data_IF_953789689723
#
_entry.id   IF_953789689723
#
_cell.length_a   1.000
_cell.length_b   1.000
_cell.length_c   1.000
_cell.angle_alpha   90.00
_cell.angle_beta   90.00
_cell.angle_gamma   90.00
#
_symmetry.space_group_name_H-M   'P 1'
#
loop_
_entity.id
_entity.type
_entity.pdbx_description
1 polymer ?
#
# COMPACT_ATOMS: atom_id res chain seq x y z
N UNK A 1 5.90 -2.04 -11.08
CA UNK A 1 6.89 -3.13 -11.13
C UNK A 1 8.06 -2.56 -11.54
N UNK A 2 9.03 -2.07 -10.76
CA UNK A 2 10.40 -1.47 -11.32
C UNK A 2 11.34 -2.68 -11.30
N UNK A 3 12.39 -2.25 -12.20
CA UNK A 3 13.53 -3.17 -12.62
C UNK A 3 14.89 -3.09 -12.41
N UNK A 4 15.93 -3.03 -11.31
CA UNK A 4 17.23 -2.88 -11.26
C UNK A 4 18.18 -3.78 -12.08
N UNK A 5 19.42 -4.00 -12.38
CA UNK A 5 20.31 -4.87 -12.84
C UNK A 5 20.18 -6.10 -12.30
N UNK A 6 20.31 -6.02 -10.78
CA UNK A 6 19.67 -7.71 -10.01
C UNK A 6 18.63 -7.34 -9.24
N UNK A 7 17.90 -6.31 -9.09
CA UNK A 7 16.51 -6.21 -8.40
C UNK A 7 15.46 -6.06 -8.88
N UNK A 8 14.31 -6.43 -7.81
CA UNK A 8 12.75 -6.05 -8.59
C UNK A 8 11.69 -5.27 -7.41
N UNK A 9 11.66 -3.99 -8.05
CA UNK A 9 10.90 -3.34 -7.00
C UNK A 9 9.11 -3.83 -7.21
N UNK A 10 8.70 -3.22 -5.85
CA UNK A 10 6.90 -3.59 -5.94
C UNK A 10 7.26 -2.09 -5.92
N UNK A 11 6.00 -1.19 -6.46
CA UNK A 11 5.61 0.42 -6.77
C UNK A 11 4.03 0.24 -6.26
N UNK A 12 3.71 0.57 -5.04
CA UNK A 12 2.24 1.08 -4.51
C UNK A 12 2.24 2.24 -4.68
N UNK A 13 1.31 3.03 -5.36
CA UNK A 13 0.97 4.23 -5.41
C UNK A 13 -0.36 4.51 -4.21
N UNK A 14 -0.22 5.03 -3.73
CA UNK A 14 -1.61 5.86 -2.69
C UNK A 14 -2.06 6.86 -2.50
N UNK A 15 -2.67 7.12 -3.49
CA UNK A 15 -3.20 8.91 -3.53
C UNK A 15 -3.97 9.59 -2.84
N UNK A 16 -4.52 8.94 -1.78
CA UNK A 16 -5.08 9.05 -0.43
C UNK A 16 -5.33 8.12 0.67
N UNK A 17 -5.08 8.54 1.80
CA UNK A 17 -5.57 7.16 2.54
C UNK A 17 -7.11 7.16 3.24
N UNK A 18 -8.17 6.60 2.31
CA UNK A 18 -9.17 6.55 2.11
C UNK A 18 -9.93 5.26 2.98
N UNK A 19 -10.99 5.78 3.17
CA UNK A 19 -11.62 4.77 4.11
C UNK A 19 -13.25 4.85 4.07
N UNK A 20 -14.21 3.46 4.15
CA UNK A 20 -15.51 3.61 3.97
C UNK A 20 -15.60 3.90 4.93
N UNK A 21 -17.03 5.03 5.68
CA UNK A 21 -17.42 4.89 6.68
C UNK A 21 -18.79 3.98 7.12
N UNK A 22 -19.41 3.59 6.04
CA UNK A 22 -20.63 2.49 5.72
C UNK A 22 -19.84 1.35 5.72
N UNK A 23 -18.64 1.40 5.44
CA UNK A 23 -18.36 -0.46 5.57
C UNK A 23 -16.44 -0.50 5.64
N UNK A 24 -16.62 -0.12 7.09
CA UNK A 24 -15.36 -0.25 7.55
C UNK A 24 -14.60 -1.14 7.15
N UNK A 25 -15.10 -2.67 7.26
CA UNK A 25 -14.82 -3.93 7.10
C UNK A 25 -14.19 -4.48 5.74
N UNK A 26 -15.13 -3.80 4.72
CA UNK A 26 -14.55 -4.29 3.33
C UNK A 26 -13.81 -3.77 2.41
N UNK A 27 -13.56 -2.27 3.07
CA UNK A 27 -13.06 -1.82 1.69
C UNK A 27 -12.21 -0.23 2.51
N UNK A 28 -10.75 -0.43 2.72
CA UNK A 28 -10.18 0.97 3.44
C UNK A 28 -8.40 0.66 2.73
N UNK A 29 -7.84 1.86 2.54
CA UNK A 29 -6.55 1.92 2.20
C UNK A 29 -5.49 0.91 2.26
N UNK A 30 -6.01 0.06 3.98
CA UNK A 30 -5.06 -0.73 4.08
C UNK A 30 -5.22 -2.57 4.23
N UNK A 31 -6.91 -2.29 3.83
CA UNK A 31 -6.84 -3.60 3.12
C UNK A 31 -6.84 -4.13 1.57
N UNK A 32 -6.67 -3.01 0.70
CA UNK A 32 -5.88 -2.71 -0.52
C UNK A 32 -4.52 -3.08 -0.62
N UNK A 33 -3.75 -2.21 0.64
CA UNK A 33 -2.57 -1.97 0.35
C UNK A 33 -2.07 -3.65 0.48
N UNK A 34 -2.43 -3.79 2.15
CA UNK A 34 -2.14 -5.52 2.72
C UNK A 34 -2.48 -6.27 1.31
N UNK A 35 -3.14 -6.26 0.56
CA UNK A 35 -3.76 -7.23 -0.57
C UNK A 35 -2.23 -7.38 -1.69
N UNK A 36 -2.09 -6.49 -2.28
CA UNK A 36 -1.02 -5.49 -2.90
C UNK A 36 0.54 -6.16 -2.49
N UNK A 37 0.68 -5.94 -1.06
CA UNK A 37 1.97 -6.55 -0.83
C UNK A 37 2.23 -7.56 -0.62
N UNK A 38 1.24 -8.41 -0.13
CA UNK A 38 0.94 -10.18 -0.60
C UNK A 38 1.67 -10.56 -1.82
N UNK A 39 0.61 -10.23 -2.93
CA UNK A 39 0.78 -9.96 -4.32
C UNK A 39 2.50 -10.34 -4.90
N UNK A 40 2.35 -8.43 -4.25
CA UNK A 40 4.38 -8.48 -4.65
C UNK A 40 5.03 -8.77 -4.18
N UNK A 41 4.53 -9.55 -3.19
CA UNK A 41 5.82 -10.75 -2.32
C UNK A 41 5.78 -12.20 -3.17
N UNK A 42 4.54 -12.49 -3.50
CA UNK A 42 4.63 -13.57 -3.82
C UNK A 42 5.28 -13.41 -5.71
N UNK A 43 5.43 -12.42 -6.35
CA UNK A 43 6.41 -12.15 -7.44
C UNK A 43 7.43 -11.87 -7.07
N UNK A 44 7.85 -12.12 -5.89
CA UNK A 44 9.51 -11.72 -5.26
C UNK A 44 10.03 -10.81 -5.33
N UNK A 45 9.49 -9.39 -4.92
CA UNK A 45 10.18 -8.46 -5.22
C UNK A 45 11.38 -8.25 -3.88
N UNK A 46 12.38 -7.93 -4.22
CA UNK A 46 13.42 -7.23 -3.67
C UNK A 46 13.37 -6.51 -2.35
N UNK A 47 11.81 -5.41 -2.56
CA UNK A 47 11.76 -4.06 -2.18
C UNK A 47 10.40 -3.48 -2.56
N UNK A 48 9.89 -2.58 -1.70
CA UNK A 48 8.95 -1.96 -2.08
C UNK A 48 9.13 -0.39 -2.02
N UNK A 49 8.02 0.05 -2.98
CA UNK A 49 8.38 1.33 -3.18
C UNK A 49 6.82 2.14 -2.93
N UNK A 50 6.44 2.51 -2.38
CA UNK A 50 5.52 2.80 -1.67
C UNK A 50 5.86 4.60 -1.95
N UNK A 51 4.44 5.13 -3.26
CA UNK A 51 4.68 6.16 -3.58
C UNK A 51 3.22 7.35 -2.75
N UNK A 52 3.84 8.21 -1.78
CA UNK A 52 2.80 9.38 -1.44
C UNK A 52 2.92 10.44 -2.00
N UNK A 53 3.39 10.70 -3.16
CA UNK A 53 3.49 11.99 -3.49
C UNK A 53 2.20 12.32 -4.48
N UNK A 54 2.07 13.68 -3.76
CA UNK A 54 -0.01 14.51 -3.86
C UNK A 54 -0.95 13.82 -3.19
N UNK A 55 -0.45 12.87 -2.20
CA UNK A 55 -1.18 12.65 -0.90
C UNK A 55 -1.81 13.25 -0.33
N UNK A 56 -2.76 13.77 0.03
CA UNK A 56 -2.94 14.84 0.68
C UNK A 56 -3.92 14.67 2.32
N UNK A 57 -3.15 13.28 3.00
CA UNK A 57 -3.60 12.94 4.07
C UNK A 57 -5.65 11.98 3.72
N UNK A 58 -5.77 11.71 5.09
CA UNK A 58 -7.39 10.83 5.12
C UNK A 58 -7.09 10.29 6.59
N UNK A 59 -7.80 9.05 6.18
CA UNK A 59 -8.00 8.53 7.85
C UNK A 59 -6.84 7.87 8.32
N UNK A 60 -6.41 8.85 9.70
CA UNK A 60 -4.82 8.38 10.55
C UNK A 60 -5.28 6.92 10.90
N UNK A 61 -6.34 6.45 11.38
CA UNK A 61 -6.38 5.14 11.43
C UNK A 61 -6.27 3.91 10.23
N UNK A 62 -6.66 4.22 9.48
CA UNK A 62 -6.27 3.59 8.17
C UNK A 62 -4.61 3.69 7.63
N UNK A 63 -3.85 4.82 8.49
CA UNK A 63 -2.41 5.09 8.16
C UNK A 63 -1.48 4.15 9.22
N UNK A 64 -2.73 4.07 10.68
CA UNK A 64 -1.36 3.86 11.68
C UNK A 64 -1.64 1.93 11.26
N UNK A 65 -2.92 1.40 10.51
CA UNK A 65 -2.84 -0.20 10.02
C UNK A 65 -1.51 -0.19 8.86
N UNK A 66 -1.70 0.81 8.07
CA UNK A 66 -0.62 0.70 6.85
C UNK A 66 0.48 0.33 7.00
N UNK A 67 1.07 1.62 8.87
CA UNK A 67 2.19 1.09 9.62
C UNK A 67 2.40 -0.50 10.01
N UNK A 68 1.63 -0.92 10.23
CA UNK A 68 1.81 -2.03 11.02
C UNK A 68 1.96 -3.76 10.16
N UNK A 69 1.83 -3.26 8.49
CA UNK A 69 2.36 -4.08 7.65
C UNK A 69 3.81 -3.98 6.82
N UNK A 70 4.18 -2.60 6.93
CA UNK A 70 5.22 -2.56 6.47
C UNK A 70 6.63 -3.28 7.23
#
# INVERSE_FOLDING_TARGET
MIKDDNNKYGLINLPRFYVDFDDYGERNAASDIRKEIISLKDQGIDGLILDLRNNGGGSLKTVVDITGFL
#
